data_IF_743672416979
#
_entry.id   IF_743672416979
#
_cell.length_a   1.000
_cell.length_b   1.000
_cell.length_c   1.000
_cell.angle_alpha   90.00
_cell.angle_beta   90.00
_cell.angle_gamma   90.00
#
_symmetry.space_group_name_H-M   'P 1'
#
loop_
_entity.id
_entity.type
_entity.pdbx_description
1 polymer ?
#
# COMPACT_ATOMS: atom_id res chain seq x y z
N UNK A 1 -19.90 29.67 0.75
CA UNK A 1 -18.79 29.30 1.82
C UNK A 1 -18.87 27.97 2.52
N UNK A 2 -19.96 27.33 2.94
CA UNK A 2 -20.05 25.56 3.19
C UNK A 2 -20.14 24.39 2.71
N UNK A 3 -19.54 24.85 1.42
CA UNK A 3 -19.63 23.18 0.45
C UNK A 3 -18.47 22.96 -0.16
N UNK A 4 -17.56 24.03 0.35
CA UNK A 4 -16.10 23.90 -0.44
C UNK A 4 -15.70 23.05 0.62
N UNK A 5 -16.13 23.36 2.13
CA UNK A 5 -14.98 22.62 3.21
C UNK A 5 -15.45 21.16 3.32
N UNK A 6 -16.49 20.57 3.11
CA UNK A 6 -16.95 19.43 3.03
C UNK A 6 -16.08 18.57 1.73
N UNK A 7 -16.08 19.18 0.68
CA UNK A 7 -15.39 18.13 -0.34
C UNK A 7 -13.83 18.32 0.26
N UNK A 8 -13.35 19.27 1.11
CA UNK A 8 -11.89 19.21 1.44
C UNK A 8 -11.48 18.14 2.43
N UNK A 9 -13.02 17.80 3.27
CA UNK A 9 -13.01 16.94 4.06
C UNK A 9 -12.92 15.50 4.01
N UNK A 10 -13.67 15.67 2.54
CA UNK A 10 -14.18 13.92 2.13
C UNK A 10 -13.07 13.57 1.02
N UNK A 11 -12.19 14.38 0.54
CA UNK A 11 -11.19 14.66 -0.26
C UNK A 11 -9.86 14.34 0.85
N UNK A 12 -9.42 14.62 2.26
CA UNK A 12 -8.91 14.10 3.18
C UNK A 12 -8.98 12.95 3.82
N UNK A 13 -9.99 12.53 3.94
CA UNK A 13 -10.52 11.18 4.33
C UNK A 13 -10.17 10.45 3.67
N UNK A 14 -10.72 10.14 2.10
CA UNK A 14 -10.08 9.50 1.09
C UNK A 14 -8.59 8.96 1.15
N UNK A 15 -7.50 10.02 1.12
CA UNK A 15 -6.35 10.42 0.91
C UNK A 15 -5.70 9.26 1.95
N UNK A 16 -6.37 9.92 3.72
CA UNK A 16 -5.82 8.77 4.82
C UNK A 16 -6.24 7.57 4.51
N UNK A 17 -7.38 7.01 3.83
CA UNK A 17 -7.57 5.41 3.83
C UNK A 17 -6.47 5.27 2.82
N UNK A 18 -6.31 5.72 1.81
CA UNK A 18 -5.58 5.31 0.46
C UNK A 18 -3.75 5.20 0.72
N UNK A 19 -3.50 6.17 1.42
CA UNK A 19 -2.61 6.28 2.08
C UNK A 19 -1.97 5.24 3.52
N UNK A 20 -2.90 4.55 4.05
CA UNK A 20 -3.29 3.69 5.20
C UNK A 20 -2.97 2.60 4.22
N UNK A 21 -4.03 2.07 3.08
CA UNK A 21 -4.13 0.52 2.78
C UNK A 21 -2.68 0.33 1.93
N UNK A 22 -2.32 1.20 1.32
CA UNK A 22 -0.35 1.35 0.86
C UNK A 22 0.22 1.02 1.90
N UNK A 23 0.25 1.78 2.97
CA UNK A 23 1.21 1.16 3.99
C UNK A 23 0.76 -0.08 4.44
N UNK A 24 -0.38 -0.59 4.99
CA UNK A 24 -0.50 -1.72 5.15
C UNK A 24 -0.36 -3.03 4.03
N UNK A 25 -0.20 -2.80 2.94
CA UNK A 25 0.16 -3.67 1.91
C UNK A 25 1.33 -3.87 1.32
N UNK A 26 2.14 -2.66 1.82
CA UNK A 26 3.70 -2.20 0.90
C UNK A 26 4.89 -2.60 1.83
N UNK A 27 4.33 -2.11 3.45
CA UNK A 27 5.40 -1.88 4.28
C UNK A 27 5.09 -2.38 5.77
N UNK A 28 5.37 -3.78 6.26
CA UNK A 28 4.65 -3.87 7.43
C UNK A 28 5.81 -4.28 8.19
N UNK A 29 6.12 -3.41 9.42
CA UNK A 29 6.48 -4.39 10.51
C UNK A 29 5.84 -3.61 11.76
N UNK A 30 5.12 -4.53 12.11
CA UNK A 30 4.03 -4.25 14.04
C UNK A 30 3.22 -3.67 13.61
N UNK A 31 1.46 -3.75 13.23
CA UNK A 31 0.57 -2.80 14.09
C UNK A 31 0.18 -3.96 15.33
N UNK A 32 0.55 -3.61 16.68
CA UNK A 32 -0.40 -4.27 18.02
C UNK A 32 -1.43 -4.07 17.52
N UNK A 33 -2.74 -4.77 17.29
CA UNK A 33 -3.90 -5.00 17.47
C UNK A 33 -4.45 -4.90 19.30
N UNK A 34 -4.73 -3.81 19.53
CA UNK A 34 -5.87 -3.70 20.73
C UNK A 34 -6.85 -4.60 20.21
N UNK A 35 -7.47 -5.54 20.78
CA UNK A 35 -8.64 -6.68 20.39
C UNK A 35 -9.65 -5.66 21.34
N UNK A 36 -10.23 -5.09 21.03
CA UNK A 36 -11.54 -4.79 21.65
C UNK A 36 -12.47 -6.20 22.42
N UNK A 37 -12.48 -6.25 23.07
CA UNK A 37 -13.02 -7.60 24.00
C UNK A 37 -14.52 -6.85 23.82
N UNK A 38 -15.17 -6.85 22.95
CA UNK A 38 -16.55 -6.56 24.01
C UNK A 38 -17.51 -7.42 23.96
N UNK A 39 -17.88 -7.91 25.08
CA UNK A 39 -18.94 -9.03 26.29
C UNK A 39 -20.04 -8.90 25.64
N UNK A 40 -21.18 -9.79 24.69
CA UNK A 40 -22.26 -9.92 24.93
C UNK A 40 -22.88 -10.02 23.59
N UNK A 41 -23.46 -11.45 23.68
CA UNK A 41 -24.26 -11.68 22.58
C UNK A 41 -23.10 -12.50 21.60
N UNK A 42 -22.86 -14.12 22.25
CA UNK A 42 -21.86 -15.10 21.39
C UNK A 42 -22.49 -15.41 20.34
N UNK A 43 -21.63 -15.90 19.12
CA UNK A 43 -21.79 -16.18 17.96
C UNK A 43 -22.31 -15.14 16.72
N UNK A 44 -22.70 -14.28 16.47
CA UNK A 44 -23.03 -13.95 15.00
C UNK A 44 -22.23 -12.65 14.11
N UNK A 45 -20.23 -13.10 14.25
CA UNK A 45 -20.09 -12.59 13.56
C UNK A 45 -19.28 -13.58 11.98
N UNK A 46 -20.07 -12.79 10.65
CA UNK A 46 -19.43 -13.70 9.58
C UNK A 46 -17.93 -13.69 9.50
N UNK A 47 -17.31 -12.70 10.19
CA UNK A 47 -15.48 -13.04 10.24
C UNK A 47 -15.13 -14.23 11.07
N UNK A 48 -16.02 -14.49 12.40
CA UNK A 48 -16.11 -16.22 12.88
C UNK A 48 -16.17 -16.85 12.07
N UNK A 49 -17.05 -17.48 11.25
CA UNK A 49 -17.65 -18.15 10.33
C UNK A 49 -16.35 -18.54 9.44
N UNK A 50 -15.99 -17.63 8.74
CA UNK A 50 -14.73 -17.36 7.77
C UNK A 50 -13.54 -17.91 8.52
N UNK A 51 -13.02 -17.48 9.66
CA UNK A 51 -11.98 -18.01 10.26
C UNK A 51 -11.24 -19.15 10.55
N UNK A 52 -12.43 -20.24 10.84
CA UNK A 52 -11.54 -21.46 10.84
C UNK A 52 -11.47 -22.07 9.81
N UNK A 53 -11.62 -21.71 8.37
CA UNK A 53 -11.30 -21.99 7.45
C UNK A 53 -10.14 -21.68 6.63
N UNK A 54 -9.40 -21.99 7.77
CA UNK A 54 -7.47 -22.24 7.00
C UNK A 54 -6.81 -22.20 5.69
N UNK A 55 -7.54 -23.80 5.06
CA UNK A 55 -7.49 -24.19 4.25
C UNK A 55 -7.79 -23.73 2.80
N UNK A 56 -6.45 -23.17 2.15
CA UNK A 56 -6.78 -22.71 0.92
C UNK A 56 -7.37 -23.02 -0.02
N UNK A 57 -7.69 -24.16 -0.29
CA UNK A 57 -8.20 -25.39 -1.39
C UNK A 57 -10.01 -25.14 -0.77
N UNK A 58 -10.69 -24.84 0.44
CA UNK A 58 -11.57 -24.61 0.58
C UNK A 58 -12.39 -23.12 0.22
N UNK A 59 -13.37 -23.18 -0.94
CA UNK A 59 -14.03 -22.11 -0.83
C UNK A 59 -15.01 -21.20 0.16
N UNK A 60 -14.58 -20.14 0.59
CA UNK A 60 -15.69 -19.64 1.67
C UNK A 60 -16.49 -18.72 1.43
N UNK A 61 -17.16 -18.74 -0.32
CA UNK A 61 -18.25 -18.04 -0.95
C UNK A 61 -19.58 -19.06 -0.55
N UNK A 62 -19.56 -20.55 -0.23
CA UNK A 62 -20.84 -20.70 0.23
C UNK A 62 -21.29 -20.95 1.81
N UNK A 63 -20.33 -19.94 2.81
CA UNK A 63 -20.64 -19.51 3.50
C UNK A 63 -21.31 -18.09 3.87
N UNK A 64 -20.84 -17.33 2.60
CA UNK A 64 -20.99 -15.86 2.58
C UNK A 64 -22.63 -15.86 2.09
N UNK A 65 -22.64 -16.91 0.86
CA UNK A 65 -23.94 -17.10 0.19
C UNK A 65 -24.97 -17.73 1.51
N UNK A 66 -24.73 -18.93 2.26
CA UNK A 66 -25.44 -19.26 3.46
C UNK A 66 -25.65 -17.94 4.33
N UNK A 67 -25.04 -16.98 4.83
CA UNK A 67 -25.18 -15.81 5.91
C UNK A 67 -26.28 -15.00 5.37
N UNK A 68 -26.17 -14.71 3.96
CA UNK A 68 -27.91 -14.23 3.46
C UNK A 68 -28.72 -15.04 3.89
N UNK A 69 -28.67 -16.35 2.79
CA UNK A 69 -29.98 -16.89 3.02
C UNK A 69 -30.40 -17.33 4.80
N UNK A 70 -29.81 -17.04 5.53
CA UNK A 70 -30.04 -17.04 7.13
C UNK A 70 -30.88 -15.44 7.35
N UNK A 71 -30.83 -14.41 6.61
CA UNK A 71 -31.40 -12.99 6.74
C UNK A 71 -30.42 -12.22 7.14
N UNK A 72 -28.88 -12.25 7.54
CA UNK A 72 -28.74 -11.26 8.03
C UNK A 72 -28.26 -10.73 6.85
N UNK A 73 -27.51 -9.20 7.06
CA UNK A 73 -27.02 -8.29 6.09
C UNK A 73 -25.61 -8.55 6.20
N UNK A 74 -24.87 -7.71 4.84
CA UNK A 74 -23.80 -7.57 4.59
C UNK A 74 -23.62 -6.09 4.28
N UNK A 75 -22.67 -5.40 5.07
CA UNK A 75 -22.16 -4.15 4.59
C UNK A 75 -20.45 -3.83 4.38
N UNK A 76 -20.86 -3.19 3.09
CA UNK A 76 -19.22 -2.99 2.60
C UNK A 76 -18.15 -2.93 3.28
N UNK A 77 -18.31 -2.01 4.21
CA UNK A 77 -16.71 -1.92 5.66
C UNK A 77 -16.88 -2.93 6.14
N UNK A 78 -17.56 -3.91 6.90
CA UNK A 78 -17.49 -5.16 7.13
C UNK A 78 -16.55 -5.82 6.21
N UNK A 79 -17.38 -6.26 4.93
CA UNK A 79 -16.54 -7.17 4.03
C UNK A 79 -15.32 -6.97 4.03
N UNK A 80 -14.78 -5.36 3.79
CA UNK A 80 -13.31 -4.71 3.40
C UNK A 80 -12.75 -5.06 4.39
N UNK A 81 -13.14 -5.06 6.13
CA UNK A 81 -12.46 -5.68 7.28
C UNK A 81 -11.76 -6.91 6.99
N UNK A 82 -13.08 -7.56 6.98
CA UNK A 82 -12.54 -9.22 6.61
C UNK A 82 -11.45 -9.75 5.33
N UNK A 83 -11.85 -8.82 4.06
CA UNK A 83 -10.61 -8.67 3.22
C UNK A 83 -8.97 -8.35 4.12
N UNK A 84 -9.00 -7.28 4.72
CA UNK A 84 -7.95 -6.67 5.54
C UNK A 84 -7.28 -7.74 6.42
N UNK A 85 -8.18 -8.59 7.15
CA UNK A 85 -7.93 -9.47 7.92
C UNK A 85 -7.17 -10.75 7.63
N UNK A 86 -7.82 -10.94 6.31
CA UNK A 86 -7.47 -12.51 5.38
C UNK A 86 -5.99 -12.15 4.49
N UNK A 87 -5.87 -10.80 4.17
CA UNK A 87 -4.88 -10.26 3.54
C UNK A 87 -3.28 -10.20 4.51
N UNK A 88 -3.75 -10.25 6.01
CA UNK A 88 -2.76 -10.07 6.83
C UNK A 88 -2.27 -11.08 7.26
N UNK A 89 -2.98 -11.71 7.31
CA UNK A 89 -2.76 -13.61 7.46
C UNK A 89 -2.48 -14.26 6.37
N UNK A 90 -1.94 -13.65 5.18
CA UNK A 90 -1.81 -13.97 3.91
C UNK A 90 -2.81 -15.05 3.32
N UNK A 91 -4.18 -15.10 3.36
CA UNK A 91 -4.98 -15.61 3.10
C UNK A 91 -5.45 -15.04 1.91
N UNK A 92 -5.00 -14.91 0.64
CA UNK A 92 -4.93 -13.75 0.17
C UNK A 92 -6.35 -15.11 -1.23
N UNK A 93 -6.14 -16.17 -1.82
CA UNK A 93 -7.58 -16.60 -1.94
C UNK A 93 -8.65 -16.46 -1.46
N UNK A 94 -9.03 -16.69 -0.17
CA UNK A 94 -9.95 -16.49 0.19
C UNK A 94 -10.49 -14.82 0.17
N UNK A 95 -9.16 -13.62 0.69
CA UNK A 95 -9.35 -12.26 0.38
C UNK A 95 -10.10 -12.19 -1.09
N UNK A 96 -9.36 -12.71 -2.43
CA UNK A 96 -10.19 -12.77 -3.46
C UNK A 96 -11.61 -12.96 -3.52
N UNK A 97 -11.90 -14.17 -3.20
CA UNK A 97 -13.70 -14.48 -2.91
C UNK A 97 -14.24 -13.76 -2.21
N UNK A 98 -14.15 -13.34 -1.32
CA UNK A 98 -14.66 -11.87 -0.47
C UNK A 98 -14.85 -10.96 -1.59
N UNK A 99 -14.26 -10.72 -2.27
CA UNK A 99 -13.85 -9.37 -2.93
C UNK A 99 -14.34 -9.66 -4.49
N UNK A 100 -14.25 -10.77 -5.02
CA UNK A 100 -15.35 -10.91 -5.61
C UNK A 100 -16.88 -11.59 -5.58
N UNK A 101 -16.86 -12.40 -5.03
CA UNK A 101 -18.84 -12.29 -4.11
C UNK A 101 -19.07 -10.60 -3.49
N UNK A 102 -18.13 -9.45 -3.21
CA UNK A 102 -18.72 -8.12 -3.30
C UNK A 102 -19.66 -7.85 -4.70
N UNK A 103 -19.13 -8.33 -5.70
CA UNK A 103 -19.27 -7.33 -6.95
C UNK A 103 -20.64 -8.17 -7.70
N UNK A 104 -20.39 -9.58 -7.70
CA UNK A 104 -20.94 -10.72 -8.49
C UNK A 104 -22.24 -11.00 -8.36
N UNK A 105 -23.08 -10.29 -7.49
CA UNK A 105 -24.17 -10.50 -7.08
C UNK A 105 -24.50 -8.69 -6.73
N UNK A 106 -24.02 -7.72 -7.01
CA UNK A 106 -24.63 -6.28 -7.30
C UNK A 106 -24.77 -5.71 -5.91
N UNK A 107 -24.60 -6.30 -4.78
CA UNK A 107 -24.70 -5.84 -3.41
C UNK A 107 -23.61 -5.13 -2.55
N UNK A 108 -22.76 -4.95 -3.68
CA UNK A 108 -21.98 -3.33 -3.29
C UNK A 108 -21.51 -2.81 -4.53
N UNK A 109 -21.33 -1.55 -4.81
CA UNK A 109 -20.68 -0.32 -5.94
C UNK A 109 -19.29 -0.47 -5.33
N UNK A 110 -18.33 -1.38 -6.24
CA UNK A 110 -17.22 -0.73 -6.21
C UNK A 110 -16.87 0.56 -6.08
N UNK A 111 -15.73 1.01 -5.47
CA UNK A 111 -14.49 2.56 -5.71
C UNK A 111 -13.32 2.13 -6.27
N UNK A 112 -12.64 2.66 -6.66
CA UNK A 112 -11.47 3.06 -7.15
C UNK A 112 -10.09 1.90 -6.11
N UNK A 113 -10.74 2.21 -5.07
CA UNK A 113 -10.02 1.52 -3.87
C UNK A 113 -10.14 -0.02 -4.01
N UNK A 114 -11.55 -0.68 -4.08
CA UNK A 114 -11.85 -1.93 -4.13
C UNK A 114 -11.34 -2.50 -5.10
N UNK A 115 -11.06 -2.25 -6.26
CA UNK A 115 -10.21 -2.11 -7.69
C UNK A 115 -9.11 -2.73 -7.27
N UNK A 116 -8.26 -1.74 -7.02
CA UNK A 116 -6.93 -1.75 -6.34
C UNK A 116 -6.80 -2.78 -5.33
N UNK A 117 -7.55 -3.28 -4.34
CA UNK A 117 -6.92 -4.42 -3.79
C UNK A 117 -7.21 -5.10 -4.75
N UNK A 118 -8.63 -6.09 -4.98
CA UNK A 118 -8.92 -6.92 -6.25
C UNK A 118 -7.56 -7.16 -6.96
N UNK A 119 -6.68 -6.33 -7.90
CA UNK A 119 -6.05 -6.20 -8.23
C UNK A 119 -4.73 -6.61 -7.59
N UNK A 120 -4.23 -6.51 -6.62
CA UNK A 120 -3.06 -6.84 -5.62
C UNK A 120 -3.26 -8.26 -5.57
N UNK A 121 -4.57 -8.63 -5.45
CA UNK A 121 -5.29 -9.99 -4.80
C UNK A 121 -5.50 -10.77 -5.76
N UNK A 122 -5.03 -10.70 -6.86
CA UNK A 122 -5.23 -11.25 -8.29
C UNK A 122 -3.51 -11.21 -8.85
N UNK A 123 -3.26 -10.55 -8.58
CA UNK A 123 -1.84 -10.65 -8.81
C UNK A 123 -1.16 -11.70 -8.21
N UNK A 124 -1.40 -11.73 -6.62
CA UNK A 124 -0.93 -12.94 -5.71
C UNK A 124 -1.62 -14.30 -5.43
N UNK A 125 -2.71 -14.51 -6.47
CA UNK A 125 -2.93 -15.44 -6.59
C UNK A 125 -2.56 -16.60 -8.34
N UNK A 126 -3.13 -16.22 -8.87
CA UNK A 126 -2.93 -16.08 -10.28
C UNK A 126 -1.83 -15.76 -11.46
N UNK A 127 -1.11 -14.08 -11.02
CA UNK A 127 0.09 -13.48 -11.52
C UNK A 127 -0.42 -12.82 -12.06
N UNK A 128 0.63 -11.63 -12.83
CA UNK A 128 0.65 -10.56 -14.15
C UNK A 128 -0.40 -10.84 -15.05
N UNK A 129 -0.19 -11.98 -15.59
CA UNK A 129 -1.53 -12.42 -16.75
C UNK A 129 -2.73 -11.74 -16.38
N UNK A 130 -3.57 -12.08 -15.39
CA UNK A 130 -4.44 -11.78 -15.08
C UNK A 130 -5.15 -10.82 -14.66
N UNK A 131 -3.83 -10.29 -14.20
CA UNK A 131 -4.42 -8.60 -13.48
C UNK A 131 -4.19 -7.59 -14.59
N UNK A 132 -3.65 -7.68 -15.64
CA UNK A 132 -3.56 -7.03 -17.08
C UNK A 132 -4.64 -6.97 -17.97
N UNK A 133 -5.69 -8.44 -17.84
CA UNK A 133 -6.54 -8.67 -18.43
C UNK A 133 -7.69 -8.40 -18.02
N UNK A 134 -7.67 -8.47 -16.70
CA UNK A 134 -8.79 -7.41 -15.52
C UNK A 134 -8.20 -6.43 -15.79
N UNK A 135 -7.47 -5.59 -15.80
CA UNK A 135 -6.76 -4.02 -16.02
C UNK A 135 -7.97 -3.47 -17.23
N UNK A 136 -7.95 -4.20 -17.87
CA UNK A 136 -8.33 -4.06 -19.64
C UNK A 136 -9.68 -3.51 -19.13
N UNK A 137 -10.29 -4.28 -18.70
CA UNK A 137 -11.87 -4.53 -18.08
C UNK A 137 -12.43 -3.81 -17.43
N UNK A 138 -11.36 -2.81 -16.72
CA UNK A 138 -11.87 -1.70 -15.27
C UNK A 138 -12.17 -0.38 -16.14
N UNK A 139 -13.89 0.10 -15.89
CA UNK A 139 -14.50 1.12 -16.57
C UNK A 139 -13.36 2.92 -16.04
N UNK A 140 -13.20 3.37 -16.97
CA UNK A 140 -12.09 4.76 -17.22
C UNK A 140 -12.44 5.05 -15.86
N UNK A 141 -13.55 5.53 -15.45
CA UNK A 141 -13.72 6.19 -13.97
C UNK A 141 -13.09 5.76 -12.71
N UNK A 142 -13.10 4.30 -13.13
CA UNK A 142 -12.17 3.75 -11.74
C UNK A 142 -10.51 3.51 -11.97
N UNK A 143 -10.07 3.74 -13.44
CA UNK A 143 -8.81 3.03 -13.92
C UNK A 143 -7.43 3.98 -13.19
N UNK A 144 -7.71 5.53 -12.22
CA UNK A 144 -6.90 6.16 -11.14
C UNK A 144 -5.80 5.33 -10.65
N UNK A 145 -6.72 4.83 -9.66
CA UNK A 145 -6.44 3.52 -8.41
C UNK A 145 -5.74 2.33 -9.36
N UNK A 146 -6.12 1.82 -10.97
CA UNK A 146 -5.82 0.81 -11.11
C UNK A 146 -4.31 0.94 -11.82
N UNK A 147 -4.17 1.89 -12.32
CA UNK A 147 -2.81 2.09 -12.98
C UNK A 147 -2.17 2.20 -11.72
N UNK A 148 -2.08 2.32 -10.66
CA UNK A 148 -1.29 2.39 -9.53
C UNK A 148 -1.16 1.44 -8.82
N UNK A 149 -2.53 0.64 -8.82
CA UNK A 149 -2.19 -0.81 -8.51
C UNK A 149 -1.87 -1.68 -9.65
N UNK A 150 -1.56 -1.80 -10.83
CA UNK A 150 -0.71 -1.80 -11.83
C UNK A 150 0.57 -1.71 -11.88
N UNK A 151 1.00 -0.45 -11.34
CA UNK A 151 2.47 -0.24 -10.91
C UNK A 151 2.65 -0.89 -9.94
N UNK A 152 2.32 -1.43 -8.74
CA UNK A 152 2.79 -2.04 -7.69
C UNK A 152 2.77 -3.60 -8.12
N UNK A 153 2.05 -4.23 -9.15
CA UNK A 153 1.87 -5.32 -9.45
C UNK A 153 3.58 -5.45 -10.27
N UNK A 154 3.99 -4.69 -11.17
CA UNK A 154 5.18 -4.55 -12.12
C UNK A 154 6.07 -4.47 -11.02
N UNK A 155 6.26 -3.83 -9.89
CA UNK A 155 7.47 -3.66 -9.26
C UNK A 155 7.79 -4.59 -8.67
N UNK A 156 6.25 -5.37 -7.83
CA UNK A 156 6.58 -6.54 -7.34
C UNK A 156 7.31 -7.77 -8.47
N UNK A 157 6.53 -7.76 -9.26
CA UNK A 157 6.99 -8.69 -10.23
C UNK A 157 8.45 -8.79 -11.06
N UNK A 158 8.95 -7.54 -10.49
CA UNK A 158 10.60 -6.97 -11.13
C UNK A 158 10.15 -6.61 -12.67
N UNK A 159 9.30 -6.44 -13.07
CA UNK A 159 8.99 -6.36 -14.51
C UNK A 159 9.56 -4.84 -14.66
N UNK A 160 10.51 -4.44 -14.92
CA UNK A 160 10.87 -3.05 -14.88
C UNK A 160 10.45 -2.23 -16.47
N UNK A 161 10.55 -2.78 -17.65
CA UNK A 161 10.07 -2.31 -18.54
C UNK A 161 8.42 -1.89 -18.79
N UNK A 162 7.93 -2.73 -18.23
CA UNK A 162 6.05 -2.52 -18.05
C UNK A 162 6.11 -1.76 -16.78
N UNK A 163 7.12 -1.38 -15.77
CA UNK A 163 6.78 -0.14 -14.80
C UNK A 163 6.90 0.99 -15.68
N UNK A 164 8.11 1.21 -16.03
CA UNK A 164 7.99 2.19 -16.83
C UNK A 164 7.38 2.71 -17.83
N UNK A 165 6.52 1.76 -18.75
CA UNK A 165 5.78 2.27 -19.51
C UNK A 165 4.48 2.59 -18.78
N UNK A 166 4.24 1.98 -17.46
CA UNK A 166 2.80 2.54 -17.00
C UNK A 166 3.20 3.53 -16.01
N UNK A 167 4.11 3.85 -15.70
CA UNK A 167 4.54 5.44 -15.20
C UNK A 167 4.47 6.58 -16.14
N UNK A 168 5.04 6.07 -17.17
CA UNK A 168 4.99 6.83 -18.55
C UNK A 168 3.12 7.69 -18.92
N UNK A 169 2.59 6.09 -19.06
CA UNK A 169 1.07 6.54 -19.26
C UNK A 169 0.23 7.22 -17.92
N UNK A 170 1.07 7.10 -16.93
CA UNK A 170 0.11 7.76 -15.95
C UNK A 170 1.04 9.28 -15.87
N UNK A 171 2.22 9.66 -16.29
CA UNK A 171 2.45 11.09 -16.68
C UNK A 171 1.63 12.00 -17.90
N UNK A 172 1.67 10.74 -19.02
CA UNK A 172 1.00 11.41 -19.81
C UNK A 172 -0.51 11.99 -19.55
N UNK A 173 -1.75 11.67 -18.74
CA UNK A 173 -2.34 11.24 -17.93
C UNK A 173 -2.87 12.66 -16.99
N UNK A 174 -1.57 12.93 -16.65
CA UNK A 174 -1.49 13.85 -15.12
C UNK A 174 -1.82 13.01 -14.03
N UNK A 175 -1.62 11.70 -13.68
CA UNK A 175 -1.80 11.21 -12.74
C UNK A 175 -0.64 11.40 -12.02
N UNK A 176 0.43 11.87 -12.25
CA UNK A 176 1.76 11.44 -11.48
C UNK A 176 2.02 13.05 -10.63
N UNK A 177 0.43 12.90 -9.86
CA UNK A 177 0.68 14.28 -8.96
C UNK A 177 1.45 14.01 -7.22
N UNK A 178 1.51 12.46 -7.03
CA UNK A 178 1.28 12.55 -5.38
C UNK A 178 3.04 11.55 -5.34
N UNK A 179 3.90 11.20 -4.60
CA UNK A 179 4.83 10.88 -3.92
C UNK A 179 4.61 9.38 -4.03
N UNK A 180 3.64 9.03 -4.17
CA UNK A 180 3.17 7.27 -4.29
C UNK A 180 3.46 6.32 -5.50
N UNK A 181 4.15 7.16 -6.68
CA UNK A 181 4.17 6.61 -8.14
C UNK A 181 6.01 6.64 -7.77
N UNK A 182 6.18 7.71 -7.50
CA UNK A 182 7.70 8.17 -7.19
C UNK A 182 8.52 6.80 -6.38
N UNK A 183 7.25 6.93 -5.16
CA UNK A 183 8.35 5.32 -4.11
C UNK A 183 7.99 4.08 -4.46
N UNK A 184 7.13 4.27 -5.46
CA UNK A 184 7.10 2.95 -5.94
C UNK A 184 8.15 2.25 -6.59
N UNK A 185 8.74 3.30 -8.24
CA UNK A 185 9.73 3.12 -8.82
C UNK A 185 10.97 3.38 -8.21
N UNK A 186 11.09 4.32 -7.20
CA UNK A 186 12.26 4.48 -6.15
C UNK A 186 12.41 2.54 -5.50
N UNK A 187 11.54 1.96 -5.21
CA UNK A 187 11.73 1.04 -4.48
C UNK A 187 12.02 0.06 -5.60
N UNK A 188 11.42 -0.12 -6.83
CA UNK A 188 12.11 -1.04 -7.74
C UNK A 188 13.51 -0.97 -8.18
N UNK A 189 14.32 0.47 -8.83
CA UNK A 189 15.54 0.73 -8.84
C UNK A 189 16.21 0.86 -7.91
N UNK A 190 16.00 0.99 -6.40
CA UNK A 190 16.98 0.48 -4.83
C UNK A 190 16.85 -0.89 -5.28
N UNK A 191 15.75 -1.72 -5.36
CA UNK A 191 15.95 -3.66 -5.58
C UNK A 191 16.87 -3.94 -6.72
N UNK A 192 17.44 -3.26 -7.38
CA UNK A 192 18.24 -3.38 -8.74
C UNK A 192 19.07 -2.51 -8.28
N UNK A 193 19.73 -1.91 -7.55
CA UNK A 193 20.64 -1.30 -7.79
C UNK A 193 21.32 -0.20 -8.43
N UNK A 194 19.81 0.53 -9.56
CA UNK A 194 19.98 1.21 -10.06
C UNK A 194 19.64 2.85 -10.11
N UNK A 195 21.17 3.27 -9.30
CA UNK A 195 21.22 4.56 -8.14
C UNK A 195 20.99 5.35 -9.11
N UNK A 196 21.66 5.91 -9.93
CA UNK A 196 21.05 7.42 -10.55
C UNK A 196 20.08 6.98 -11.62
N UNK A 197 19.13 6.11 -11.72
CA UNK A 197 17.60 6.30 -12.08
C UNK A 197 16.96 6.91 -10.78
N UNK A 198 17.42 6.53 -9.62
CA UNK A 198 16.88 7.00 -8.07
C UNK A 198 17.09 8.36 -8.20
N UNK A 199 18.43 8.47 -8.43
CA UNK A 199 18.60 10.53 -8.36
C UNK A 199 17.65 11.19 -9.31
N UNK A 200 17.53 10.62 -10.69
CA UNK A 200 16.67 11.08 -11.53
C UNK A 200 15.66 11.52 -11.19
N UNK A 201 15.32 10.35 -10.26
CA UNK A 201 13.33 10.77 -9.57
C UNK A 201 13.64 11.32 -8.83
N UNK A 202 14.24 11.51 -7.62
CA UNK A 202 14.54 13.02 -6.84
C UNK A 202 14.38 14.11 -7.64
N UNK A 203 15.61 14.22 -8.18
CA UNK A 203 15.51 15.66 -9.16
C UNK A 203 13.86 15.67 -9.68
N UNK A 204 13.65 15.27 -10.61
CA UNK A 204 12.11 15.33 -10.94
C UNK A 204 10.86 15.67 -10.00
N UNK A 205 11.44 14.99 -8.79
CA UNK A 205 10.02 14.90 -7.90
C UNK A 205 10.66 16.88 -7.01
N UNK A 206 11.37 17.34 -7.16
CA UNK A 206 12.03 18.24 -6.46
C UNK A 206 11.50 19.62 -7.94
N UNK A 207 12.14 19.44 -9.06
CA UNK A 207 11.42 20.77 -10.08
C UNK A 207 9.74 20.35 -10.64
N UNK A 208 9.40 19.39 -10.31
CA UNK A 208 7.91 19.21 -10.01
C UNK A 208 7.30 19.43 -8.40
N UNK A 209 7.96 19.64 -7.87
CA UNK A 209 7.26 20.54 -6.62
C UNK A 209 6.64 19.39 -5.89
N UNK A 210 6.88 17.94 -5.87
CA UNK A 210 6.61 16.99 -5.20
C UNK A 210 7.04 16.75 -4.00
N UNK A 211 6.07 17.23 -2.83
CA UNK A 211 7.09 16.33 -1.48
C UNK A 211 7.51 15.27 -1.40
N UNK A 212 8.52 15.39 -0.38
CA UNK A 212 8.90 14.44 0.41
C UNK A 212 8.53 13.65 1.17
N UNK A 213 8.09 12.26 1.08
CA UNK A 213 7.34 11.84 2.18
C UNK A 213 8.57 10.85 2.73
N UNK A 214 7.80 10.39 4.02
CA UNK A 214 8.49 9.44 5.53
C UNK A 214 9.08 8.44 4.42
N UNK A 215 8.37 8.05 3.50
CA UNK A 215 8.71 6.64 2.79
C UNK A 215 10.41 6.84 1.84
N UNK A 216 9.72 8.40 1.10
CA UNK A 216 10.67 8.75 -0.42
C UNK A 216 12.22 9.22 0.41
N UNK A 217 12.33 9.29 1.50
CA UNK A 217 13.57 9.56 2.74
C UNK A 217 13.89 7.90 3.32
N UNK A 218 12.86 7.41 3.88
CA UNK A 218 13.32 6.08 4.16
C UNK A 218 14.22 5.23 3.00
N UNK A 219 13.40 5.45 1.58
CA UNK A 219 14.38 4.50 0.98
C UNK A 219 15.76 5.41 -0.04
N UNK A 220 15.40 6.71 -0.13
CA UNK A 220 16.84 7.44 0.18
C UNK A 220 18.26 6.37 1.00
N UNK A 221 17.43 7.02 2.10
CA UNK A 221 18.53 6.36 3.41
C UNK A 221 18.79 5.05 3.23
N UNK A 222 17.74 4.69 3.12
CA UNK A 222 18.47 3.05 2.93
C UNK A 222 19.44 2.75 1.30
N UNK A 223 19.37 3.49 -0.07
CA UNK A 223 19.82 3.48 -0.94
C UNK A 223 21.94 3.99 -0.64
N UNK A 224 21.71 5.22 0.12
CA UNK A 224 22.66 5.47 0.40
C UNK A 224 23.54 4.32 1.74
N UNK A 225 22.90 4.20 2.36
CA UNK A 225 23.18 2.76 3.17
C UNK A 225 23.73 1.39 2.83
N UNK A 226 23.20 1.32 1.20
CA UNK A 226 23.57 -0.06 0.53
C UNK A 226 25.11 0.34 -0.06
N UNK A 227 25.02 1.63 -0.49
CA UNK A 227 26.04 2.13 -1.50
C UNK A 227 27.36 2.81 -0.52
N UNK A 228 27.51 2.52 0.48
CA UNK A 228 28.40 3.01 1.39
C UNK A 228 28.24 4.05 1.72
N UNK A 229 27.59 5.15 1.96
CA UNK A 229 27.82 6.71 1.28
C UNK A 229 27.44 6.90 2.86
N UNK A 230 27.89 7.04 3.74
CA UNK A 230 27.38 7.47 5.11
C UNK A 230 26.87 9.26 4.63
N UNK A 231 27.51 10.49 3.99
CA UNK A 231 27.30 11.73 3.56
C UNK A 231 25.98 11.64 3.16
N UNK A 232 25.60 10.89 2.15
CA UNK A 232 24.04 10.90 1.71
C UNK A 232 23.39 10.69 3.03
N UNK A 233 23.58 9.77 3.76
CA UNK A 233 22.95 9.46 4.79
C UNK A 233 22.65 10.69 5.60
N UNK A 234 23.82 11.39 6.08
CA UNK A 234 23.77 12.32 7.31
C UNK A 234 22.51 13.60 6.15
N UNK A 235 22.63 13.35 4.53
CA UNK A 235 22.16 14.56 4.22
C UNK A 235 20.37 14.22 4.54
N UNK A 236 20.36 13.13 4.37
CA UNK A 236 18.82 12.57 4.81
C UNK A 236 18.05 12.93 6.04
N UNK A 237 19.12 12.02 7.38
CA UNK A 237 18.85 12.88 8.37
C UNK A 237 18.88 14.87 8.78
N UNK A 238 19.50 14.84 8.27
CA UNK A 238 19.29 16.80 8.35
C UNK A 238 17.90 17.24 7.75
N UNK A 239 17.60 16.38 6.38
CA UNK A 239 16.27 17.22 5.48
C UNK A 239 15.27 16.57 6.39
N UNK A 240 15.20 15.60 7.54
CA UNK A 240 14.49 14.57 8.40
C UNK A 240 13.69 15.66 9.52
N UNK A 241 14.87 16.48 10.08
CA UNK A 241 15.06 17.29 11.44
C UNK A 241 14.71 18.36 10.91
N UNK A 242 14.73 18.95 9.86
CA UNK A 242 14.63 20.67 9.65
C UNK A 242 13.26 20.17 8.95
N UNK A 243 12.55 19.15 8.51
CA UNK A 243 11.01 19.24 8.13
C UNK A 243 10.17 18.95 9.11
N UNK A 244 9.21 20.42 9.61
CA UNK A 244 8.34 19.34 11.01
C UNK A 244 7.16 19.01 10.17
N UNK A 245 7.36 18.70 9.02
CA UNK A 245 6.01 18.51 8.32
C UNK A 245 6.19 16.54 8.58
N UNK A 246 7.61 15.74 8.70
CA UNK A 246 8.40 14.87 8.61
C UNK A 246 7.63 14.18 10.29
N UNK A 247 7.13 13.72 10.01
CA UNK A 247 6.61 13.00 11.00
C UNK A 247 7.60 11.27 11.65
N UNK A 248 8.86 11.82 12.29
CA UNK A 248 9.67 10.60 12.59
C UNK A 248 8.86 9.31 13.62
N UNK A 249 8.68 8.21 13.49
CA UNK A 249 8.69 7.45 14.51
C UNK A 249 9.68 6.45 14.44
N UNK A 250 9.08 5.39 15.42
CA UNK A 250 10.30 4.71 15.84
C UNK A 250 10.66 3.87 14.56
N UNK A 251 9.74 3.70 13.78
CA UNK A 251 10.22 3.02 12.48
C UNK A 251 11.59 3.42 11.64
N UNK A 252 11.23 4.78 12.00
CA UNK A 252 12.11 5.45 10.94
C UNK A 252 13.67 5.81 11.77
N UNK A 253 13.38 6.09 12.92
CA UNK A 253 14.86 5.71 13.55
C UNK A 253 15.61 4.52 13.75
N UNK A 254 14.20 3.88 13.61
CA UNK A 254 15.34 1.78 13.48
C UNK A 254 15.96 2.16 12.43
N UNK A 255 15.15 2.60 10.68
CA UNK A 255 15.71 2.47 9.66
C UNK A 255 17.26 3.31 9.59
N UNK A 256 17.11 4.38 10.53
CA UNK A 256 18.40 5.02 10.47
C UNK A 256 19.28 4.48 11.53
N UNK A 257 19.20 3.92 12.32
CA UNK A 257 20.44 3.34 13.20
C UNK A 257 20.70 2.01 12.10
N UNK A 258 19.67 0.86 11.69
CA UNK A 258 20.35 0.13 11.19
C UNK A 258 21.40 0.30 9.75
N UNK A 259 20.85 1.51 9.23
CA UNK A 259 21.52 2.79 8.15
C UNK A 259 23.31 2.49 8.72
N UNK A 260 23.00 2.97 10.09
CA UNK A 260 24.50 3.23 10.38
C UNK A 260 25.56 2.51 10.55
N UNK A 261 24.57 1.68 11.03
CA UNK A 261 25.03 0.43 11.38
C UNK A 261 25.83 -0.35 10.09
N UNK A 262 25.19 -0.39 9.23
CA UNK A 262 25.89 -0.92 8.18
C UNK A 262 27.00 -0.83 7.27
N UNK A 263 27.05 0.86 7.73
CA UNK A 263 28.27 1.43 7.08
C UNK A 263 29.28 1.53 8.26
N UNK A 264 29.13 1.15 9.71
CA UNK A 264 30.08 0.82 10.48
C UNK A 264 30.07 1.92 11.32
N UNK A 265 29.20 2.93 11.61
CA UNK A 265 29.12 3.99 12.35
C UNK A 265 28.20 4.19 13.42
N UNK A 266 29.01 3.07 14.06
CA UNK A 266 28.16 2.59 15.63
C UNK A 266 28.15 3.56 16.96
N UNK A 267 28.39 4.55 16.84
CA UNK A 267 28.19 5.96 17.29
C UNK A 267 27.07 6.84 17.00
N UNK A 268 27.09 7.04 15.56
CA UNK A 268 25.76 7.27 15.01
C UNK A 268 24.52 6.51 15.31
N UNK A 269 24.54 5.08 15.20
CA UNK A 269 23.43 4.46 15.39
C UNK A 269 22.88 4.55 16.32
N UNK A 270 23.66 4.24 17.76
CA UNK A 270 22.93 4.58 18.87
C UNK A 270 22.93 5.91 19.36
N UNK A 271 23.21 6.74 18.70
CA UNK A 271 22.37 7.92 18.90
C UNK A 271 22.83 8.83 20.28
N UNK A 272 24.55 8.34 20.35
CA UNK A 272 25.39 8.83 21.31
C UNK A 272 26.23 9.82 20.56
N UNK A 273 26.00 10.30 18.96
CA UNK A 273 26.57 11.70 18.06
C UNK A 273 25.54 12.59 18.75
N UNK A 274 26.40 13.31 19.46
CA UNK A 274 26.45 14.77 20.18
C UNK A 274 26.69 16.15 18.91
#
# INVERSE_FOLDING_TARGET
>A
MKLFSVSISLKSQANYFFQKIIHKQFFSSSFTRKLKSENGLESKSLYRRISPLGDPNVSIVPVLDQWIREGNTVNKPQLQQIINELRFYKRFIHALEVSQWMTDKQYCHMNSSDVAIRMNLMFSVYGLEQVENYFDTIPAKLKVYAHVALLNCYVRAKSVDKAEAIMQKARDMGYVTRPVWYNMMMKLYYKLEKWKKLDDLMNEMEEKGIPLDRYTLAIRLSAYAAASDPAGMDKIVSIMQSDSHIVLDWNMYAIVGQGYLRVGFVDKASGNAA
#
